data_IF_259048264084
#
_entry.id   IF_259048264084
#
_cell.length_a   1.000
_cell.length_b   1.000
_cell.length_c   1.000
_cell.angle_alpha   90.00
_cell.angle_beta   90.00
_cell.angle_gamma   90.00
#
_symmetry.space_group_name_H-M   'P 1'
#
loop_
_entity.id
_entity.type
_entity.pdbx_description
1 polymer ?
#
# COMPACT_ATOMS: atom_id res chain seq x y z
N UNK A 1 -9.45 9.97 -31.34
CA UNK A 1 -10.23 10.33 -30.18
C UNK A 1 -9.96 11.58 -29.24
N UNK A 2 -10.75 12.64 -29.61
CA UNK A 2 -10.58 14.53 -29.18
C UNK A 2 -10.09 14.30 -27.26
N UNK A 3 -8.39 14.81 -26.92
CA UNK A 3 -8.87 14.59 -25.54
C UNK A 3 -10.14 15.30 -24.73
N UNK A 4 -10.70 14.92 -24.25
CA UNK A 4 -11.66 15.42 -23.24
C UNK A 4 -10.95 16.32 -22.46
N UNK A 5 -11.23 17.47 -22.42
CA UNK A 5 -10.70 18.51 -21.59
C UNK A 5 -11.01 17.83 -19.57
N UNK A 6 -9.66 18.01 -18.80
CA UNK A 6 -9.94 17.83 -17.65
C UNK A 6 -10.53 18.82 -16.98
N UNK A 7 -11.34 18.31 -15.70
CA UNK A 7 -12.32 19.42 -15.28
C UNK A 7 -11.62 19.96 -14.10
N UNK A 8 -11.80 21.28 -14.01
CA UNK A 8 -10.68 21.57 -13.05
C UNK A 8 -10.80 21.00 -11.64
N UNK A 9 -11.91 20.50 -11.15
CA UNK A 9 -12.28 19.37 -9.67
C UNK A 9 -11.55 18.19 -10.21
N UNK A 10 -11.28 17.44 -11.51
CA UNK A 10 -10.42 16.73 -11.05
C UNK A 10 -8.86 16.57 -11.29
N UNK A 11 -8.37 17.79 -11.64
CA UNK A 11 -7.06 18.47 -11.80
C UNK A 11 -6.84 18.74 -10.08
N UNK A 12 -7.79 19.47 -9.29
CA UNK A 12 -7.88 19.74 -8.03
C UNK A 12 -7.76 18.51 -7.28
N UNK A 13 -8.64 17.40 -7.07
CA UNK A 13 -8.69 16.35 -6.51
C UNK A 13 -7.47 15.62 -6.66
N UNK A 14 -6.70 15.40 -7.98
CA UNK A 14 -5.36 14.61 -8.24
C UNK A 14 -3.98 15.54 -7.60
N UNK A 15 -4.08 16.71 -7.90
CA UNK A 15 -3.27 17.37 -6.99
C UNK A 15 -3.15 17.37 -5.53
N UNK A 16 -4.58 17.01 -4.80
CA UNK A 16 -4.79 17.06 -3.73
C UNK A 16 -4.05 15.84 -3.40
N UNK A 17 -5.20 14.61 -3.83
CA UNK A 17 -4.22 13.42 -3.43
C UNK A 17 -2.70 13.62 -3.58
N UNK A 18 -2.22 13.62 -4.21
CA UNK A 18 -0.28 13.70 -4.35
C UNK A 18 0.12 14.39 -3.34
N UNK A 19 -0.30 15.72 -2.85
CA UNK A 19 -0.09 16.38 -1.95
C UNK A 19 -0.22 15.49 -0.52
N UNK A 20 -1.52 15.09 -0.29
CA UNK A 20 -1.77 14.05 0.89
C UNK A 20 -0.80 12.62 1.30
N UNK A 21 -0.71 11.77 -0.04
CA UNK A 21 0.07 11.10 0.11
C UNK A 21 1.63 11.59 0.38
N UNK A 22 2.54 12.47 -0.19
CA UNK A 22 3.22 12.91 0.21
C UNK A 22 3.59 13.28 1.47
N UNK A 23 2.81 14.19 1.76
CA UNK A 23 3.02 14.79 2.77
C UNK A 23 2.91 13.69 4.18
N UNK A 24 1.94 12.89 4.12
CA UNK A 24 1.97 11.65 5.22
C UNK A 24 3.34 10.88 4.92
N UNK A 25 4.00 11.03 4.06
CA UNK A 25 5.03 10.24 3.82
C UNK A 25 6.24 10.64 4.14
N UNK A 26 6.11 12.12 4.04
CA UNK A 26 8.02 12.82 4.84
C UNK A 26 7.31 12.68 6.25
N UNK A 27 5.80 12.84 6.61
CA UNK A 27 5.71 13.00 7.58
C UNK A 27 6.61 11.46 8.76
N UNK A 28 6.21 10.63 8.13
CA UNK A 28 6.73 9.37 8.05
C UNK A 28 8.46 9.05 8.30
N UNK A 29 9.05 9.61 7.08
CA UNK A 29 9.94 10.37 6.99
C UNK A 29 10.79 10.89 8.86
N UNK A 30 9.96 12.13 8.84
CA UNK A 30 10.85 13.00 9.79
C UNK A 30 10.23 12.23 11.45
N UNK A 31 9.53 11.18 11.51
CA UNK A 31 9.30 9.92 12.33
C UNK A 31 10.69 9.46 12.14
N UNK A 32 11.91 9.57 11.23
CA UNK A 32 13.20 8.59 11.67
C UNK A 32 13.98 9.04 12.50
N UNK A 33 14.22 7.75 13.21
CA UNK A 33 15.59 8.11 13.85
C UNK A 33 16.93 9.40 14.18
N UNK A 34 17.09 9.36 12.77
CA UNK A 34 18.35 9.69 12.45
C UNK A 34 17.88 11.62 12.06
N UNK A 35 16.99 11.87 12.48
CA UNK A 35 15.92 13.22 12.22
C UNK A 35 15.73 14.06 13.39
N UNK A 36 16.20 13.49 14.79
CA UNK A 36 15.73 14.02 15.90
C UNK A 36 15.99 15.04 16.50
N UNK A 37 17.54 16.11 15.65
CA UNK A 37 17.67 17.43 15.52
C UNK A 37 16.21 18.36 15.11
N UNK A 38 15.89 17.80 13.76
CA UNK A 38 14.45 18.36 13.45
C UNK A 38 13.23 18.53 13.90
N UNK A 39 13.05 17.02 14.28
CA UNK A 39 11.76 17.21 14.94
C UNK A 39 11.76 17.49 16.26
N UNK A 40 12.98 17.81 17.53
CA UNK A 40 13.16 18.51 18.46
C UNK A 40 13.00 20.18 17.57
N UNK A 41 13.48 20.64 16.57
CA UNK A 41 13.29 21.80 15.90
C UNK A 41 11.78 22.54 15.86
N UNK A 42 10.80 20.86 15.70
CA UNK A 42 9.07 21.49 15.07
C UNK A 42 8.51 21.19 16.13
N UNK A 43 9.14 20.83 17.43
CA UNK A 43 8.55 20.73 18.83
C UNK A 43 8.20 19.33 19.05
N UNK A 44 8.39 18.29 18.19
CA UNK A 44 8.22 17.06 18.37
C UNK A 44 9.27 16.02 19.31
N UNK A 45 8.43 15.12 19.88
CA UNK A 45 9.22 14.42 20.81
C UNK A 45 11.00 13.97 20.08
N UNK A 46 11.94 14.26 20.66
CA UNK A 46 13.38 14.14 20.49
C UNK A 46 13.08 12.16 20.24
N UNK A 47 12.39 11.42 21.31
CA UNK A 47 12.49 9.85 21.15
C UNK A 47 11.12 9.64 21.30
N UNK A 48 11.04 8.98 20.38
CA UNK A 48 9.11 8.95 20.12
C UNK A 48 8.70 8.06 21.11
N UNK A 49 7.61 8.31 22.34
CA UNK A 49 7.78 7.57 23.43
C UNK A 49 7.16 6.29 23.54
N UNK A 50 7.60 5.29 23.69
CA UNK A 50 7.09 3.60 23.08
C UNK A 50 7.91 2.98 22.06
N UNK A 51 8.88 3.83 21.68
CA UNK A 51 9.41 3.42 20.46
C UNK A 51 10.11 2.49 20.67
N UNK A 52 10.98 1.26 20.25
CA UNK A 52 11.50 0.46 20.12
C UNK A 52 13.54 1.33 19.89
N UNK A 53 13.46 1.93 19.22
CA UNK A 53 14.97 2.23 18.93
C UNK A 53 15.66 3.32 20.26
N UNK A 54 16.61 2.72 20.70
CA UNK A 54 17.39 3.30 21.70
C UNK A 54 18.53 3.79 21.25
N UNK A 55 18.31 5.50 21.60
CA UNK A 55 19.61 5.80 20.77
C UNK A 55 20.97 6.16 21.64
N UNK A 56 21.18 5.18 23.08
CA UNK A 56 22.57 5.39 23.58
C UNK A 56 23.16 4.18 22.68
N UNK A 57 22.48 2.63 22.23
CA UNK A 57 23.23 1.42 21.65
C UNK A 57 22.75 1.86 20.33
N UNK A 58 22.15 2.47 19.89
CA UNK A 58 21.69 2.66 17.78
C UNK A 58 20.78 1.14 17.74
N UNK A 59 20.52 0.14 18.98
CA UNK A 59 19.78 -0.82 18.40
C UNK A 59 18.39 -0.54 18.80
N UNK A 60 17.58 -1.77 18.60
CA UNK A 60 16.00 -1.61 18.34
C UNK A 60 15.68 -2.89 19.48
N UNK A 61 15.05 -2.16 20.44
CA UNK A 61 14.41 -3.45 21.47
C UNK A 61 13.28 -4.17 21.06
N UNK A 62 13.62 -5.54 21.07
CA UNK A 62 12.64 -6.50 21.16
C UNK A 62 10.90 -6.08 21.54
N UNK A 63 10.91 -5.50 23.06
CA UNK A 63 9.50 -5.00 23.21
C UNK A 63 9.56 -3.42 23.28
N UNK A 64 8.53 -2.81 23.29
CA UNK A 64 8.29 -1.30 23.38
C UNK A 64 8.15 -0.82 24.35
N UNK A 65 9.07 0.24 24.77
CA UNK A 65 8.91 0.92 26.43
C UNK A 65 7.55 0.96 26.46
N UNK A 66 6.52 1.27 25.98
CA UNK A 66 5.35 0.97 26.28
C UNK A 66 4.35 0.70 24.99
N UNK A 67 3.92 -0.30 24.77
CA UNK A 67 3.00 -0.96 23.97
C UNK A 67 2.04 -0.54 23.71
N UNK A 68 1.21 -0.17 24.38
CA UNK A 68 -0.32 0.76 24.15
C UNK A 68 0.06 2.05 23.32
N UNK A 69 1.33 2.73 23.34
CA UNK A 69 1.45 3.94 23.10
C UNK A 69 2.07 3.57 21.42
N UNK A 70 3.00 2.86 21.18
CA UNK A 70 3.62 2.09 20.62
C UNK A 70 2.68 1.85 19.17
N UNK A 71 1.58 0.66 19.36
CA UNK A 71 0.92 0.17 18.76
C UNK A 71 -0.75 0.95 18.29
N UNK A 72 -0.92 2.21 18.83
CA UNK A 72 -1.41 3.50 18.96
C UNK A 72 -1.02 3.99 17.83
N UNK A 73 0.39 4.38 17.82
CA UNK A 73 1.24 5.10 16.72
C UNK A 73 1.32 4.61 15.62
N UNK A 74 1.72 3.25 15.62
CA UNK A 74 1.80 2.51 14.05
C UNK A 74 0.33 2.50 13.68
N UNK A 75 -0.80 2.07 14.24
CA UNK A 75 -1.95 1.82 13.83
C UNK A 75 -2.42 3.20 13.05
N UNK A 76 -2.59 4.48 13.37
CA UNK A 76 -2.87 5.76 13.33
C UNK A 76 -2.03 6.23 12.15
N UNK A 77 -0.79 5.80 12.16
CA UNK A 77 0.07 6.62 11.21
C UNK A 77 -0.34 5.55 9.38
N UNK A 78 -0.37 3.96 9.91
CA UNK A 78 -0.52 3.36 8.62
C UNK A 78 -2.50 3.64 8.22
N UNK A 79 -3.09 3.77 9.03
CA UNK A 79 -4.18 4.33 8.22
C UNK A 79 -4.49 5.66 7.56
N UNK A 80 -3.83 6.48 8.66
CA UNK A 80 -3.30 8.11 7.45
C UNK A 80 -2.76 7.85 6.23
N UNK A 81 -1.77 7.15 6.38
CA UNK A 81 -1.17 6.58 5.31
C UNK A 81 -2.25 5.59 3.74
N UNK A 82 -2.89 4.80 4.24
CA UNK A 82 -3.77 3.60 3.75
C UNK A 82 -5.33 5.10 3.52
N UNK A 83 -5.57 5.63 4.06
CA UNK A 83 -6.53 6.56 3.75
C UNK A 83 -6.52 7.12 2.46
N UNK A 84 -4.61 7.77 2.54
CA UNK A 84 -4.33 8.82 1.75
C UNK A 84 -4.39 8.02 0.35
N UNK A 85 -3.64 6.87 0.04
CA UNK A 85 -3.87 6.09 -0.97
C UNK A 85 -5.22 5.56 -1.57
N UNK A 86 -5.53 5.32 -0.76
CA UNK A 86 -7.18 5.12 -1.24
C UNK A 86 -8.02 5.60 -1.54
N UNK A 87 -7.66 7.11 -1.61
CA UNK A 87 -8.41 8.39 -1.98
C UNK A 87 -7.52 8.18 -3.21
N UNK A 88 -6.03 8.71 -3.15
CA UNK A 88 -5.32 8.11 -5.04
C UNK A 88 -5.79 7.44 -5.72
N UNK A 89 -6.25 5.85 -5.02
CA UNK A 89 -6.38 4.83 -6.13
C UNK A 89 -8.33 5.52 -6.42
N UNK A 90 -9.25 6.24 -5.69
CA UNK A 90 -10.22 6.64 -6.37
C UNK A 90 -10.27 7.47 -7.23
N UNK A 91 -9.45 8.63 -6.80
CA UNK A 91 -8.62 9.48 -8.24
C UNK A 91 -8.75 9.31 -9.01
N UNK A 92 -7.49 8.04 -9.03
CA UNK A 92 -6.98 7.04 -10.44
C UNK A 92 -8.03 6.45 -10.87
N UNK A 93 -9.36 5.84 -10.50
CA UNK A 93 -10.04 5.01 -11.36
C UNK A 93 -11.06 6.19 -11.37
N UNK A 94 -11.63 7.42 -10.73
CA UNK A 94 -12.60 8.40 -11.83
C UNK A 94 -11.82 9.13 -12.82
N UNK A 95 -10.76 8.85 -13.26
CA UNK A 95 -10.09 9.55 -14.37
C UNK A 95 -10.40 9.03 -15.60
N UNK A 96 -11.07 9.35 -16.87
CA UNK A 96 -11.68 8.78 -18.16
C UNK A 96 -10.31 8.36 -18.60
N UNK A 97 -10.30 7.55 -19.17
CA UNK A 97 -11.34 6.30 -19.06
C UNK A 97 -11.65 5.22 -18.48
N UNK A 98 -11.06 5.72 -17.45
CA UNK A 98 -10.63 3.71 -16.75
C UNK A 98 -12.06 3.46 -15.82
N UNK A 99 -12.99 4.33 -14.90
CA UNK A 99 -14.44 3.42 -14.58
C UNK A 99 -15.33 5.21 -15.55
N UNK A 100 -16.35 4.33 -15.77
CA UNK A 100 -17.26 5.32 -16.49
C UNK A 100 -18.09 5.84 -14.86
N UNK A 101 -17.89 6.28 -13.97
CA UNK A 101 -19.12 6.28 -12.55
C UNK A 101 -19.69 7.48 -12.93
N UNK A 102 -21.25 7.38 -12.73
CA UNK A 102 -22.07 7.99 -13.10
C UNK A 102 -21.81 9.34 -12.43
N UNK A 103 -21.84 10.56 -13.16
CA UNK A 103 -21.38 11.60 -12.70
C UNK A 103 -21.84 12.26 -10.86
N UNK A 104 -23.53 12.03 -10.85
CA UNK A 104 -23.59 12.77 -9.28
C UNK A 104 -22.92 11.75 -8.43
N UNK A 105 -22.68 10.32 -8.55
CA UNK A 105 -21.80 9.37 -7.52
C UNK A 105 -20.53 9.89 -7.48
N UNK A 106 -19.77 10.09 -8.78
CA UNK A 106 -18.44 10.32 -8.48
C UNK A 106 -18.12 11.29 -7.77
N UNK A 107 -18.52 12.44 -7.85
CA UNK A 107 -18.27 13.61 -6.88
C UNK A 107 -18.10 13.27 -5.45
N UNK A 108 -19.47 12.96 -5.08
CA UNK A 108 -19.86 12.25 -3.99
C UNK A 108 -18.89 11.37 -3.22
N UNK A 109 -18.47 10.36 -4.45
CA UNK A 109 -16.78 9.78 -3.70
C UNK A 109 -15.30 10.40 -3.74
N UNK A 110 -15.43 11.39 -4.27
CA UNK A 110 -14.15 12.16 -4.33
C UNK A 110 -14.01 13.23 -3.15
N UNK A 111 -15.46 13.72 -3.15
CA UNK A 111 -14.99 14.74 -1.91
C UNK A 111 -15.36 13.84 -0.14
N UNK A 112 -15.86 13.13 -0.34
CA UNK A 112 -15.87 11.92 0.85
C UNK A 112 -14.40 11.30 1.27
N UNK A 113 -14.18 10.69 0.38
CA UNK A 113 -12.38 10.25 -0.20
C UNK A 113 -11.93 11.56 0.30
N UNK A 114 -11.52 12.61 -0.49
CA UNK A 114 -10.98 13.96 0.27
C UNK A 114 -11.08 13.69 1.75
N UNK A 115 -12.39 14.22 2.36
CA UNK A 115 -12.57 14.80 3.90
C UNK A 115 -12.22 13.46 4.29
N UNK A 116 -12.52 11.95 3.98
CA UNK A 116 -12.44 11.49 4.89
C UNK A 116 -11.02 10.89 5.10
N UNK A 117 -9.91 10.90 4.00
CA UNK A 117 -8.68 10.93 3.38
C UNK A 117 -7.85 12.03 5.28
N UNK A 118 -8.06 13.09 4.73
CA UNK A 118 -7.74 14.40 5.53
C UNK A 118 -7.84 14.41 6.85
N UNK A 119 -8.96 14.15 7.26
CA UNK A 119 -9.63 13.83 8.77
C UNK A 119 -8.77 12.51 9.81
N UNK A 120 -9.31 11.35 8.46
CA UNK A 120 -8.33 10.21 9.09
C UNK A 120 -6.82 10.43 9.46
N UNK A 121 -5.78 11.60 8.53
CA UNK A 121 -4.78 12.04 8.34
C UNK A 121 -4.65 13.05 9.92
N UNK A 122 -5.27 13.83 9.49
CA UNK A 122 -5.47 15.15 10.44
C UNK A 122 -5.30 14.19 12.18
N UNK A 123 -6.71 13.73 12.52
CA UNK A 123 -7.45 13.28 13.63
C UNK A 123 -6.32 12.34 14.33
N UNK A 124 -5.31 11.29 13.20
CA UNK A 124 -4.99 10.10 13.64
C UNK A 124 -3.07 10.51 13.94
N UNK A 125 -2.93 11.53 13.19
CA UNK A 125 -1.30 11.86 13.82
C UNK A 125 -1.39 12.72 14.65
N UNK A 126 -2.03 13.77 14.69
CA UNK A 126 -2.32 14.55 16.11
C UNK A 126 -2.75 14.06 17.20
N UNK A 127 -3.41 12.99 17.23
CA UNK A 127 -4.29 12.03 18.41
C UNK A 127 -2.76 10.91 18.74
N UNK A 128 -2.29 10.48 17.74
CA UNK A 128 -0.90 9.65 17.90
C UNK A 128 0.32 10.20 18.60
N UNK A 129 0.56 11.53 17.79
CA UNK A 129 1.82 12.45 18.08
C UNK A 129 2.19 13.20 18.81
N UNK A 130 1.26 13.89 19.19
CA UNK A 130 0.89 15.13 19.47
C UNK A 130 -0.20 15.39 20.68
N UNK A 131 -1.27 14.92 20.95
CA UNK A 131 -2.33 14.91 22.26
C UNK A 131 -3.17 13.78 21.86
N UNK A 132 -3.19 13.31 23.03
CA UNK A 132 -4.30 12.09 23.58
C UNK A 132 -5.68 12.47 23.38
N UNK A 133 -6.21 13.71 22.57
CA UNK A 133 -7.80 14.18 23.17
C UNK A 133 -9.06 13.13 22.49
N UNK A 134 -9.79 12.97 23.16
CA UNK A 134 -11.10 12.38 22.64
C UNK A 134 -11.44 13.06 21.17
N UNK A 135 -11.49 14.31 20.87
CA UNK A 135 -11.94 14.10 19.85
C UNK A 135 -11.28 14.64 18.74
N UNK A 136 -9.82 14.62 18.81
CA UNK A 136 -8.77 14.00 17.71
C UNK A 136 -9.01 12.80 17.55
N UNK A 137 -9.29 11.66 18.10
CA UNK A 137 -9.78 10.27 18.15
C UNK A 137 -11.21 10.05 17.45
N UNK A 138 -11.90 10.85 18.05
CA UNK A 138 -13.53 10.96 17.10
C UNK A 138 -13.17 11.54 15.74
N UNK A 139 -12.34 12.68 15.39
CA UNK A 139 -11.99 13.16 14.19
C UNK A 139 -11.41 11.71 13.45
N UNK A 140 -10.80 11.15 13.47
CA UNK A 140 -9.78 10.18 13.06
C UNK A 140 -11.31 9.00 12.63
N UNK A 141 -12.41 8.49 13.53
CA UNK A 141 -12.96 7.73 13.59
C UNK A 141 -14.19 8.26 12.48
N UNK A 142 -14.56 9.17 12.25
CA UNK A 142 -14.92 10.34 11.61
C UNK A 142 -14.72 9.74 9.67
N UNK A 143 -13.31 10.26 9.65
CA UNK A 143 -12.48 10.32 8.62
C UNK A 143 -12.99 8.83 8.11
N UNK A 144 -12.20 7.69 8.75
CA UNK A 144 -12.45 6.47 8.11
C UNK A 144 -13.68 6.29 7.79
N UNK A 145 -14.88 6.47 8.48
CA UNK A 145 -16.55 6.47 8.30
C UNK A 145 -16.90 7.18 6.89
N UNK A 146 -16.28 8.81 6.45
CA UNK A 146 -16.23 8.89 5.46
C UNK A 146 -15.55 8.07 4.29
N UNK A 147 -14.46 7.59 4.30
CA UNK A 147 -13.96 7.30 3.31
C UNK A 147 -14.77 5.72 3.11
N UNK A 148 -15.19 4.71 4.37
CA UNK A 148 -16.05 3.77 3.61
C UNK A 148 -16.97 4.51 3.07
N UNK A 149 -18.12 5.38 3.57
CA UNK A 149 -18.95 5.70 2.51
C UNK A 149 -18.45 6.37 1.17
N UNK A 150 -17.50 6.85 1.12
CA UNK A 150 -16.96 7.04 -0.05
C UNK A 150 -16.45 6.08 -0.88
N UNK A 151 -16.37 4.55 -0.54
CA UNK A 151 -16.00 3.97 -0.88
C UNK A 151 -17.39 2.68 -1.67
N UNK A 152 -18.26 3.08 -0.88
CA UNK A 152 -20.12 2.42 -0.86
C UNK A 152 -20.54 3.23 -2.40
N UNK A 153 -20.10 4.45 -2.08
CA UNK A 153 -20.68 4.87 -3.30
C UNK A 153 -20.04 4.89 -4.92
N UNK A 154 -18.46 4.43 -4.26
CA UNK A 154 -17.78 4.47 -5.88
C UNK A 154 -18.52 2.67 -6.13
N UNK A 155 -18.24 2.16 -5.45
CA UNK A 155 -18.82 0.75 -5.80
C UNK A 155 -20.39 0.76 -6.33
N UNK A 156 -21.51 1.43 -6.07
CA UNK A 156 -22.63 1.74 -6.20
C UNK A 156 -22.85 1.79 -7.67
N UNK A 157 -21.62 3.04 -7.88
CA UNK A 157 -21.56 4.00 -8.90
C UNK A 157 -20.49 3.42 -10.29
N UNK A 158 -20.32 2.07 -10.34
CA UNK A 158 -19.73 1.14 -11.20
C UNK A 158 -20.70 -0.11 -11.79
N UNK A 159 -20.82 0.31 -13.11
CA UNK A 159 -21.57 -0.48 -13.99
C UNK A 159 -20.42 -1.54 -14.77
N UNK A 160 -20.09 -2.91 -14.60
CA UNK A 160 -18.67 -3.53 -15.01
C UNK A 160 -19.16 -3.57 -16.81
N UNK A 161 -18.33 -3.32 -17.45
CA UNK A 161 -18.51 -3.52 -18.85
C UNK A 161 -17.48 -4.88 -19.49
N UNK A 162 -16.55 -5.04 -18.43
CA UNK A 162 -15.68 -6.09 -18.72
C UNK A 162 -14.91 -6.44 -17.61
N UNK A 163 -13.92 -7.60 -17.57
CA UNK A 163 -13.87 -8.08 -16.25
C UNK A 163 -12.82 -7.21 -15.51
N UNK A 164 -12.28 -6.30 -16.05
CA UNK A 164 -10.97 -5.68 -15.49
C UNK A 164 -12.26 -4.63 -14.82
N UNK A 165 -13.45 -4.18 -14.70
CA UNK A 165 -14.30 -3.43 -14.58
C UNK A 165 -14.86 -4.41 -13.18
N UNK A 166 -15.47 -5.37 -13.26
CA UNK A 166 -15.72 -6.55 -12.19
C UNK A 166 -14.24 -6.97 -11.17
N UNK A 167 -13.59 -6.65 -11.70
CA UNK A 167 -12.13 -6.74 -10.59
C UNK A 167 -12.29 -5.51 -9.95
N UNK A 168 -12.27 -4.44 -10.15
CA UNK A 168 -11.89 -3.40 -9.83
C UNK A 168 -13.57 -3.31 -8.39
N UNK A 169 -14.55 -3.43 -9.02
CA UNK A 169 -15.87 -3.98 -8.56
C UNK A 169 -15.20 -4.87 -7.02
N UNK A 170 -14.99 -6.06 -7.43
CA UNK A 170 -15.07 -7.25 -6.62
C UNK A 170 -13.96 -6.50 -5.35
N UNK A 171 -13.25 -5.75 -5.66
CA UNK A 171 -12.16 -5.58 -4.65
C UNK A 171 -12.61 -4.19 -3.91
N UNK A 172 -13.50 -3.38 -4.38
CA UNK A 172 -13.92 -2.48 -3.82
C UNK A 172 -14.90 -2.76 -2.48
N UNK A 173 -15.65 -4.01 -3.04
CA UNK A 173 -16.92 -4.24 -1.89
C UNK A 173 -16.16 -5.56 -0.95
N UNK A 174 -14.85 -6.17 -1.27
CA UNK A 174 -13.84 -6.80 -0.45
C UNK A 174 -13.34 -5.85 0.55
N UNK A 175 -12.60 -4.79 -0.29
CA UNK A 175 -12.38 -3.73 0.99
C UNK A 175 -13.40 -3.03 1.76
N UNK A 176 -14.16 -2.82 1.30
CA UNK A 176 -15.54 -2.83 2.31
C UNK A 176 -15.89 -3.73 3.50
N UNK A 177 -15.73 -4.72 3.59
CA UNK A 177 -15.41 -6.24 4.24
C UNK A 177 -14.30 -6.00 5.04
N UNK A 178 -13.47 -5.96 4.63
CA UNK A 178 -12.02 -5.69 5.19
C UNK A 178 -12.05 -4.21 6.06
N UNK A 179 -12.71 -2.89 6.03
CA UNK A 179 -13.14 -2.08 6.59
C UNK A 179 -14.12 -2.20 7.51
N UNK A 180 -15.06 -3.27 7.70
CA UNK A 180 -16.11 -3.81 8.92
C UNK A 180 -14.89 -4.60 9.84
N UNK A 181 -14.32 -5.37 9.30
CA UNK A 181 -13.60 -6.04 10.37
C UNK A 181 -12.98 -5.25 10.76
N UNK A 182 -11.78 -3.94 10.46
CA UNK A 182 -10.98 -3.36 11.08
C UNK A 182 -11.80 -2.63 12.14
N UNK A 183 -12.56 -2.21 11.72
CA UNK A 183 -13.65 -1.18 12.83
C UNK A 183 -14.14 -1.98 13.82
N UNK A 184 -14.51 -3.87 13.80
CA UNK A 184 -14.92 -4.56 14.72
C UNK A 184 -12.96 -4.74 15.90
N UNK A 185 -12.16 -5.02 14.81
CA UNK A 185 -11.15 -4.65 15.61
C UNK A 185 -10.68 -3.91 16.56
N UNK A 186 -11.13 -2.39 15.62
CA UNK A 186 -10.84 -1.01 16.45
C UNK A 186 -11.96 -0.88 17.94
N UNK A 187 -13.20 -1.94 17.66
CA UNK A 187 -14.23 -1.89 18.95
C UNK A 187 -13.33 -2.88 19.97
N UNK A 188 -12.62 -3.56 19.92
CA UNK A 188 -11.67 -4.22 20.86
C UNK A 188 -11.32 -3.46 21.99
N UNK A 189 -11.00 -2.25 21.57
CA UNK A 189 -10.24 -1.51 22.99
C UNK A 189 -11.29 -0.94 23.89
N UNK A 190 -12.23 -0.75 23.99
CA UNK A 190 -13.45 -0.17 24.66
C UNK A 190 -13.65 -1.82 25.87
N UNK A 191 -13.17 -3.17 25.75
CA UNK A 191 -12.87 -3.55 27.14
C UNK A 191 -11.57 -3.84 27.33
N UNK A 192 -11.16 -3.47 28.32
CA UNK A 192 -9.75 -3.22 29.14
C UNK A 192 -9.56 -4.80 29.26
N UNK A 193 -10.06 -6.09 29.54
CA UNK A 193 -9.18 -7.47 29.24
C UNK A 193 -8.93 -7.64 27.50
N UNK A 194 -10.25 -7.70 26.83
CA UNK A 194 -9.59 -7.79 25.62
C UNK A 194 -8.62 -6.78 24.66
N UNK A 195 -8.56 -5.93 25.00
CA UNK A 195 -7.88 -4.55 24.64
C UNK A 195 -6.33 -5.56 25.20
N UNK A 196 -6.25 -5.78 26.92
CA UNK A 196 -4.96 -6.34 27.32
C UNK A 196 -4.02 -7.18 26.55
N UNK A 197 -5.24 -8.18 26.35
CA UNK A 197 -4.90 -9.63 25.86
C UNK A 197 -4.54 -9.37 23.88
N UNK A 198 -4.86 -8.98 23.64
CA UNK A 198 -4.82 -8.19 21.93
C UNK A 198 -2.79 -7.38 22.44
N UNK A 199 -3.34 -6.53 23.22
CA UNK A 199 -1.49 -5.66 22.93
C UNK A 199 -0.27 -7.06 23.49
N UNK A 200 -1.20 -7.58 24.26
CA UNK A 200 -0.23 -8.40 25.09
C UNK A 200 -0.05 -10.11 23.22
N UNK A 201 -0.66 -10.21 22.72
CA UNK A 201 -0.13 -11.00 21.13
C UNK A 201 0.78 -10.33 20.57
N UNK A 202 0.04 -9.23 20.16
CA UNK A 202 0.43 -8.24 19.03
C UNK A 202 1.95 -7.91 19.57
N UNK A 203 2.20 -7.87 20.61
CA UNK A 203 3.95 -7.79 21.56
C UNK A 203 4.61 -9.10 21.42
N UNK A 204 4.11 -10.05 21.29
CA UNK A 204 4.87 -11.59 21.91
C UNK A 204 4.59 -12.81 20.58
N UNK A 205 3.74 -12.67 19.98
CA UNK A 205 3.38 -13.37 18.81
C UNK A 205 4.53 -13.88 18.03
N UNK A 206 5.31 -13.01 17.72
CA UNK A 206 6.69 -13.25 16.70
C UNK A 206 7.55 -14.19 17.86
N UNK A 207 7.25 -14.46 19.50
CA UNK A 207 8.51 -15.25 20.04
C UNK A 207 7.55 -16.59 20.62
N UNK A 208 6.23 -16.41 20.34
CA UNK A 208 5.30 -17.66 20.59
C UNK A 208 3.97 -17.43 19.80
N UNK A 209 4.26 -18.22 18.54
CA UNK A 209 3.43 -18.17 17.78
C UNK A 209 1.80 -19.01 18.34
N UNK A 210 1.67 -19.63 19.53
CA UNK A 210 0.27 -20.24 20.11
C UNK A 210 -0.54 -18.93 20.70
N UNK A 211 0.27 -17.61 20.80
CA UNK A 211 -0.79 -16.75 21.34
C UNK A 211 -1.29 -15.94 20.10
N UNK A 212 -0.90 -16.16 19.13
CA UNK A 212 -1.35 -15.69 18.08
C UNK A 212 -2.00 -16.46 17.23
N UNK A 213 -2.39 -17.58 17.40
CA UNK A 213 -3.60 -18.44 16.75
C UNK A 213 -4.58 -18.35 17.79
N UNK A 214 -4.21 -18.66 19.38
CA UNK A 214 -5.41 -18.70 20.23
C UNK A 214 -5.61 -17.34 20.49
N UNK A 215 -5.44 -16.00 20.28
CA UNK A 215 -6.56 -14.69 20.25
C UNK A 215 -7.17 -14.40 18.62
N UNK A 216 -8.58 -14.20 18.61
CA UNK A 216 -9.38 -14.20 18.02
C UNK A 216 -9.15 -12.94 17.47
N UNK A 217 -8.90 -11.86 18.17
CA UNK A 217 -8.30 -10.47 18.00
C UNK A 217 -7.54 -10.23 16.87
N UNK A 218 -6.33 -11.06 17.60
CA UNK A 218 -5.03 -10.97 16.64
C UNK A 218 -5.38 -11.27 15.56
N UNK A 219 -5.44 -12.37 15.31
CA UNK A 219 -6.48 -13.30 14.34
C UNK A 219 -7.06 -12.31 12.98
N UNK A 220 -7.88 -11.81 13.99
CA UNK A 220 -8.81 -10.74 12.95
C UNK A 220 -7.95 -9.32 12.30
N UNK A 221 -6.62 -9.23 12.93
CA UNK A 221 -6.06 -7.66 13.04
C UNK A 221 -4.91 -8.48 11.51
N UNK A 222 -4.69 -9.54 11.37
CA UNK A 222 -4.27 -10.26 10.67
C UNK A 222 -4.93 -10.24 8.83
N UNK A 223 -6.04 -11.30 9.24
CA UNK A 223 -7.01 -10.98 8.12
C UNK A 223 -7.34 -9.98 7.58
N UNK A 224 -7.42 -8.47 8.21
CA UNK A 224 -7.21 -7.29 8.16
C UNK A 224 -6.03 -6.81 6.84
N UNK A 225 -5.25 -6.83 7.89
CA UNK A 225 -4.09 -6.11 7.32
C UNK A 225 -3.75 -6.80 6.11
N UNK A 226 -3.48 -8.06 5.98
CA UNK A 226 -3.03 -8.97 4.68
C UNK A 226 -4.37 -9.08 3.53
N UNK A 227 -5.61 -8.61 3.81
CA UNK A 227 -6.41 -9.05 2.60
C UNK A 227 -5.86 -7.32 2.09
N UNK A 228 -5.91 -6.32 3.21
CA UNK A 228 -6.67 -4.78 2.73
C UNK A 228 -5.34 -4.55 1.84
N UNK A 229 -4.02 -4.77 2.20
CA UNK A 229 -3.16 -4.65 1.39
C UNK A 229 -3.20 -5.38 0.08
N UNK A 230 -3.69 -6.63 0.08
CA UNK A 230 -3.37 -7.44 -1.16
C UNK A 230 -4.49 -7.02 -1.91
N UNK A 231 -5.34 -6.31 -1.95
CA UNK A 231 -6.91 -6.26 -2.36
C UNK A 231 -6.35 -4.73 -2.89
N UNK A 232 -5.68 -4.04 -2.14
CA UNK A 232 -5.66 -2.82 -2.96
C UNK A 232 -4.54 -2.78 -3.97
N UNK A 233 -3.57 -3.68 -3.80
CA UNK A 233 -2.31 -3.63 -5.18
C UNK A 233 -2.76 -4.42 -6.19
N UNK A 234 -4.04 -5.21 -6.10
CA UNK A 234 -4.58 -5.75 -7.14
C UNK A 234 -5.15 -4.91 -8.02
N UNK A 235 -6.03 -3.84 -6.84
CA UNK A 235 -6.64 -2.66 -7.73
C UNK A 235 -5.55 -1.88 -8.59
N UNK A 236 -5.16 -1.48 -7.91
CA UNK A 236 -3.78 -0.85 -8.90
C UNK A 236 -2.81 -1.41 -9.64
N UNK A 237 -2.83 -2.71 -10.11
CA UNK A 237 -2.31 -3.12 -11.21
C UNK A 237 -3.15 -3.75 -12.00
N UNK A 238 -4.76 -3.35 -11.60
CA UNK A 238 -6.24 -3.69 -12.50
C UNK A 238 -6.22 -2.21 -13.50
N UNK A 239 -5.95 -1.03 -12.70
CA UNK A 239 -6.23 0.39 -12.86
C UNK A 239 -4.99 0.75 -14.26
N UNK A 240 -3.99 -0.09 -13.78
CA UNK A 240 -2.78 0.15 -14.63
C UNK A 240 -2.75 -0.98 -16.01
N UNK A 241 -3.76 -1.79 -15.69
CA UNK A 241 -4.10 -2.92 -17.25
C UNK A 241 -4.92 -1.87 -17.37
N UNK A 242 -5.94 -1.40 -17.24
CA UNK A 242 -7.19 -0.24 -17.75
C UNK A 242 -6.81 0.42 -18.78
N UNK A 243 -5.38 1.10 -18.25
CA UNK A 243 -4.81 2.45 -18.89
C UNK A 243 -4.24 2.28 -19.68
N UNK A 244 -3.20 0.94 -19.55
CA UNK A 244 -2.25 0.76 -20.63
C UNK A 244 -3.14 -0.28 -21.88
N UNK A 245 -4.50 -0.77 -21.74
CA UNK A 245 -4.94 -1.29 -22.73
C UNK A 245 -5.01 -2.86 -23.24
N UNK A 246 -5.95 -3.43 -22.56
CA UNK A 246 -5.94 -5.35 -22.57
C UNK A 246 -6.46 -5.32 -23.84
N UNK A 247 -5.52 -5.73 -25.02
CA UNK A 247 -6.22 -6.25 -26.11
C UNK A 247 -6.92 -8.07 -25.68
N UNK A 248 -7.99 -7.84 -26.44
CA UNK A 248 -8.80 -8.61 -25.54
C UNK A 248 -8.78 -9.76 -26.61
N UNK A 249 -8.34 -11.30 -25.91
CA UNK A 249 -8.51 -12.71 -26.75
C UNK A 249 -9.37 -14.05 -26.04
N UNK A 250 -10.09 -15.04 -26.43
CA UNK A 250 -10.61 -16.20 -25.33
C UNK A 250 -9.65 -16.18 -24.10
N UNK A 251 -8.55 -16.48 -24.25
CA UNK A 251 -7.18 -16.51 -22.89
C UNK A 251 -7.13 -15.98 -22.57
N UNK A 252 -7.26 -14.31 -22.35
CA UNK A 252 -6.86 -13.71 -22.22
C UNK A 252 -8.57 -12.76 -21.26
N UNK A 253 -9.20 -13.72 -21.30
CA UNK A 253 -10.73 -13.58 -20.95
C UNK A 253 -10.55 -14.33 -19.65
N UNK A 254 -10.39 -15.46 -20.11
CA UNK A 254 -10.00 -16.52 -18.96
C UNK A 254 -8.99 -16.02 -18.05
N UNK A 255 -7.79 -15.63 -18.07
CA UNK A 255 -6.86 -15.17 -17.64
C UNK A 255 -7.45 -13.87 -16.80
N UNK A 256 -8.15 -12.91 -17.14
CA UNK A 256 -9.50 -11.69 -16.37
C UNK A 256 -9.82 -12.44 -15.91
N UNK A 257 -10.79 -13.47 -15.92
CA UNK A 257 -11.97 -14.06 -14.71
C UNK A 257 -11.00 -14.74 -14.10
N UNK A 258 -9.96 -15.57 -13.93
CA UNK A 258 -8.84 -16.38 -13.30
C UNK A 258 -8.42 -15.38 -12.00
N UNK A 259 -8.07 -13.95 -12.83
CA UNK A 259 -7.57 -13.30 -12.15
C UNK A 259 -8.60 -12.70 -11.19
N UNK A 260 -10.18 -12.89 -10.96
CA UNK A 260 -10.91 -12.03 -10.32
C UNK A 260 -11.37 -13.34 -9.64
N UNK A 261 -11.13 -14.41 -9.73
CA UNK A 261 -11.31 -15.45 -9.10
C UNK A 261 -10.32 -15.46 -7.61
N UNK A 262 -8.86 -15.37 -8.47
CA UNK A 262 -7.84 -15.30 -7.66
C UNK A 262 -8.13 -14.43 -6.14
N UNK A 263 -8.68 -12.90 -7.33
CA UNK A 263 -8.79 -12.19 -5.75
C UNK A 263 -9.46 -12.38 -4.94
N UNK A 264 -10.95 -12.79 -5.31
CA UNK A 264 -12.02 -13.37 -4.22
C UNK A 264 -11.34 -14.42 -3.25
N UNK A 265 -10.93 -15.16 -4.00
CA UNK A 265 -10.62 -16.64 -3.35
C UNK A 265 -9.33 -16.25 -2.27
N UNK A 266 -8.22 -15.24 -2.36
CA UNK A 266 -7.30 -14.97 -1.92
C UNK A 266 -7.85 -13.97 -0.72
N UNK A 267 -8.47 -12.56 -0.93
CA UNK A 267 -9.47 -12.27 -0.18
C UNK A 267 -10.31 -13.05 1.19
N UNK A 268 -11.30 -13.53 0.64
CA UNK A 268 -12.10 -14.70 1.39
C UNK A 268 -11.16 -15.40 2.66
N UNK A 269 -10.09 -16.05 1.90
CA UNK A 269 -9.20 -17.10 2.52
C UNK A 269 -8.43 -15.89 3.45
N UNK A 270 -8.06 -14.48 3.80
CA UNK A 270 -7.11 -13.78 4.59
C UNK A 270 -8.53 -13.68 5.62
N UNK A 271 -9.51 -12.96 5.50
CA UNK A 271 -10.52 -13.04 6.13
C UNK A 271 -11.29 -14.25 6.83
N UNK A 272 -10.81 -15.64 6.70
CA UNK A 272 -11.12 -16.55 7.13
C UNK A 272 -9.93 -17.03 7.97
N UNK A 273 -8.96 -16.27 8.38
CA UNK A 273 -7.46 -16.43 9.26
C UNK A 273 -8.53 -16.28 10.43
N UNK A 274 -9.53 -15.23 10.56
CA UNK A 274 -10.37 -14.87 12.05
C UNK A 274 -10.63 -15.89 12.39
N UNK A 275 -12.10 -16.65 11.98
CA UNK A 275 -12.13 -18.31 12.30
C UNK A 275 -11.30 -19.29 12.42
N UNK A 276 -10.48 -19.24 11.57
CA UNK A 276 -10.07 -20.41 10.99
C UNK A 276 -8.45 -20.88 11.13
N UNK A 277 -7.75 -19.63 11.61
CA UNK A 277 -6.49 -19.62 12.01
C UNK A 277 -5.68 -20.41 10.74
N UNK A 278 -3.99 -20.60 11.17
CA UNK A 278 -3.21 -21.45 10.07
C UNK A 278 -4.22 -21.80 8.65
N UNK A 279 -5.24 -22.76 8.96
CA UNK A 279 -5.66 -23.30 7.82
C UNK A 279 -5.93 -22.50 6.55
N UNK A 280 -6.31 -21.06 7.00
CA UNK A 280 -6.44 -20.40 6.10
C UNK A 280 -5.31 -19.78 5.17
N UNK A 281 -4.45 -19.69 5.19
CA UNK A 281 -3.27 -19.51 5.11
C UNK A 281 -2.84 -20.42 3.39
N UNK A 282 -2.55 -21.96 3.71
CA UNK A 282 -3.09 -22.97 3.00
C UNK A 282 -3.85 -22.21 1.16
N UNK A 283 -4.48 -21.84 1.69
CA UNK A 283 -5.83 -21.32 -0.06
C UNK A 283 -5.17 -19.58 -0.15
N UNK A 284 -4.83 -18.77 0.97
CA UNK A 284 -3.92 -17.28 0.58
C UNK A 284 -2.91 -17.44 -0.91
N UNK A 285 -2.08 -18.11 -0.42
CA UNK A 285 -0.97 -18.58 -1.52
C UNK A 285 -1.39 -18.81 -2.77
N UNK A 286 -1.68 -20.00 -2.66
CA UNK A 286 -1.80 -20.40 -4.53
C UNK A 286 -3.10 -19.32 -5.18
N UNK A 287 -3.95 -18.86 -4.20
CA UNK A 287 -5.17 -17.85 -4.89
C UNK A 287 -3.98 -16.48 -4.96
N UNK A 288 -3.61 -15.70 -4.32
CA UNK A 288 -2.01 -14.69 -4.70
C UNK A 288 -1.27 -14.87 -6.12
N UNK A 289 -1.20 -16.36 -5.98
CA UNK A 289 -0.05 -16.74 -7.05
C UNK A 289 -1.01 -16.63 -8.44
N UNK A 290 -2.29 -17.35 -8.76
CA UNK A 290 -2.57 -17.44 -10.19
C UNK A 290 -3.25 -16.24 -10.46
N UNK A 291 -3.90 -15.03 -9.16
CA UNK A 291 -3.64 -13.90 -9.10
C UNK A 291 -2.50 -12.72 -10.16
N UNK A 292 -1.87 -13.18 -9.25
CA UNK A 292 -0.81 -12.41 -9.84
C UNK A 292 -0.17 -13.01 -11.24
N UNK A 293 -0.11 -14.03 -11.78
CA UNK A 293 0.07 -14.77 -13.04
C UNK A 293 -0.67 -14.27 -13.52
N UNK A 294 -1.74 -14.25 -13.66
CA UNK A 294 -3.24 -13.91 -14.79
C UNK A 294 -2.79 -12.51 -14.76
N UNK A 295 -2.82 -10.94 -14.21
CA UNK A 295 -2.34 -10.52 -14.16
C UNK A 295 -1.11 -9.74 -15.07
N UNK A 296 -0.11 -10.68 -14.19
CA UNK A 296 1.08 -10.55 -15.73
C UNK A 296 0.93 -10.61 -17.23
N UNK A 297 0.45 -12.17 -16.95
CA UNK A 297 0.09 -12.06 -18.20
C UNK A 297 -1.08 -11.37 -19.38
N UNK A 298 -1.50 -10.63 -18.02
CA UNK A 298 -2.65 -9.41 -19.72
C UNK A 298 -1.71 -8.13 -19.37
N UNK A 299 -0.63 -7.92 -18.31
CA UNK A 299 0.36 -6.98 -18.50
C UNK A 299 1.17 -6.85 -19.58
N UNK A 300 1.85 -8.11 -19.75
CA UNK A 300 2.36 -8.92 -21.34
C UNK A 300 1.89 -8.29 -21.99
N UNK A 301 0.54 -8.43 -22.24
CA UNK A 301 -0.40 -8.20 -23.47
C UNK A 301 -0.98 -7.39 -24.01
N UNK A 302 -0.52 -6.06 -22.97
CA UNK A 302 -1.52 -4.56 -22.93
C UNK A 302 -1.02 -4.17 -24.78
N UNK A 303 -1.46 -2.72 -25.55
CA UNK A 303 -1.40 -1.72 -26.24
C UNK A 303 0.38 -1.79 -26.14
N UNK A 304 1.10 -2.34 -27.51
CA UNK A 304 2.50 -1.78 -27.86
C UNK A 304 2.18 -0.33 -27.88
N UNK A 305 1.24 -0.02 -28.87
CA UNK A 305 1.51 1.48 -29.52
C UNK A 305 0.81 2.43 -28.59
N UNK A 306 1.43 3.66 -28.21
CA UNK A 306 1.07 4.62 -27.19
C UNK A 306 2.51 5.66 -27.50
N UNK A 307 2.25 6.70 -26.75
CA UNK A 307 2.58 8.16 -26.60
C UNK A 307 3.93 7.47 -25.37
N UNK A 308 5.24 8.92 -25.70
CA UNK A 308 5.96 8.64 -24.91
C UNK A 308 6.01 8.26 -23.26
N UNK A 309 4.41 8.70 -22.84
CA UNK A 309 4.40 8.57 -21.52
C UNK A 309 3.37 7.15 -21.07
N UNK A 310 2.89 6.69 -21.96
CA UNK A 310 2.02 5.43 -22.14
C UNK A 310 3.54 4.15 -22.03
N UNK A 311 4.29 4.17 -23.06
CA UNK A 311 5.39 3.61 -22.90
C UNK A 311 5.82 3.34 -22.14
N UNK A 312 6.71 4.30 -20.99
CA UNK A 312 7.56 4.48 -20.00
C UNK A 312 6.48 4.14 -18.67
N UNK A 313 4.83 4.32 -18.97
CA UNK A 313 4.25 3.64 -17.77
C UNK A 313 4.24 2.21 -18.06
N UNK A 314 4.32 1.69 -19.03
CA UNK A 314 4.20 0.33 -19.38
C UNK A 314 5.54 -0.61 -18.75
N UNK A 315 6.55 0.69 -18.95
CA UNK A 315 7.96 -0.17 -18.98
C UNK A 315 8.17 -0.04 -17.29
N UNK A 316 7.55 0.57 -16.64
CA UNK A 316 7.06 0.75 -14.74
C UNK A 316 6.53 -0.17 -14.36
N UNK A 317 5.56 -0.50 -15.29
CA UNK A 317 4.78 -1.40 -14.77
C UNK A 317 5.05 -2.65 -15.24
N UNK A 318 5.59 -3.01 -16.25
CA UNK A 318 6.39 -4.34 -15.65
C UNK A 318 8.09 -4.56 -14.80
N UNK A 319 8.54 -3.20 -14.47
CA UNK A 319 9.30 -3.56 -13.84
C UNK A 319 8.89 -3.88 -12.17
N UNK A 320 7.70 -3.13 -11.83
CA UNK A 320 7.06 -3.00 -10.96
C UNK A 320 6.84 -4.36 -10.52
N UNK A 321 6.34 -5.37 -11.57
CA UNK A 321 5.94 -6.76 -11.17
C UNK A 321 6.57 -7.33 -11.42
N UNK A 322 7.86 -7.28 -12.06
CA UNK A 322 9.36 -8.29 -11.86
C UNK A 322 9.83 -8.08 -10.27
N UNK A 323 9.49 -6.88 -10.27
CA UNK A 323 10.40 -6.98 -8.47
C UNK A 323 9.01 -7.62 -7.32
N UNK A 324 8.39 -7.11 -7.80
CA UNK A 324 7.33 -8.04 -6.83
C UNK A 324 7.56 -9.41 -7.03
N UNK A 325 7.91 -10.27 -8.06
CA UNK A 325 7.79 -11.65 -8.50
C UNK A 325 9.13 -11.85 -7.52
N UNK A 326 10.48 -10.64 -7.69
CA UNK A 326 12.11 -10.97 -7.46
C UNK A 326 12.08 -11.05 -5.72
N UNK A 327 11.33 -9.69 -5.11
CA UNK A 327 11.47 -9.13 -3.79
C UNK A 327 10.34 -9.90 -3.28
N UNK A 328 9.65 -10.15 -2.99
CA UNK A 328 8.35 -10.55 -2.51
C UNK A 328 7.94 -12.28 -2.69
N UNK A 329 7.11 -12.73 -4.11
CA UNK A 329 7.01 -14.13 -4.11
C UNK A 329 7.76 -15.20 -4.12
N UNK A 330 9.15 -14.75 -4.85
CA UNK A 330 10.36 -16.06 -4.74
C UNK A 330 10.40 -15.85 -3.54
N UNK A 331 11.02 -15.06 -2.81
CA UNK A 331 11.49 -14.65 -1.71
C UNK A 331 10.32 -15.71 -0.24
N UNK A 332 9.46 -14.96 -0.56
CA UNK A 332 8.15 -15.55 0.30
C UNK A 332 7.70 -16.99 0.64
N UNK A 333 7.81 -17.62 -1.32
CA UNK A 333 7.79 -19.01 -0.93
C UNK A 333 8.62 -19.51 -0.88
N UNK A 334 9.94 -19.42 -0.73
CA UNK A 334 11.22 -20.04 -0.47
C UNK A 334 11.21 -20.07 1.63
N UNK A 335 10.87 -19.04 2.19
CA UNK A 335 10.98 -18.63 3.59
C UNK A 335 9.33 -19.77 3.82
N UNK A 336 8.35 -19.91 3.43
CA UNK A 336 6.79 -20.24 3.04
C UNK A 336 7.58 -22.04 3.31
N UNK A 337 8.21 -22.65 1.98
CA UNK A 337 9.28 -23.54 1.80
C UNK A 337 9.56 -24.56 3.24
N UNK A 338 10.66 -23.19 3.66
CA UNK A 338 11.21 -23.61 4.64
C UNK A 338 10.78 -24.06 6.14
N UNK A 339 9.66 -23.25 6.02
CA UNK A 339 8.84 -23.56 7.13
C UNK A 339 8.33 -25.24 7.66
N UNK A 340 7.95 -25.53 6.46
CA UNK A 340 7.09 -26.92 6.53
C UNK A 340 8.00 -28.23 6.38
N UNK A 341 9.17 -27.69 5.46
CA UNK A 341 9.95 -29.22 5.64
C UNK A 341 11.53 -28.33 4.64
N UNK A 342 12.49 -29.73 5.29
CA UNK A 342 13.92 -29.50 4.27
C UNK A 342 13.54 -29.99 3.27
N UNK A 343 13.87 -28.43 1.95
CA UNK A 343 13.72 -29.01 0.52
C UNK A 343 14.60 -29.65 -0.03
N UNK A 344 14.70 -30.38 -1.17
CA UNK A 344 16.55 -30.72 -1.80
C UNK A 344 17.61 -29.58 -2.10
N UNK A 345 16.95 -28.46 -2.41
CA UNK A 345 17.71 -27.56 -2.39
C UNK A 345 18.38 -26.16 -1.48
N UNK A 346 17.23 -26.35 -0.32
CA UNK A 346 17.49 -25.64 1.16
C UNK A 346 17.51 -26.64 2.10
N UNK A 347 18.37 -27.45 2.68
CA UNK A 347 18.69 -28.39 3.76
C UNK A 347 19.37 -27.39 4.99
N UNK A 348 18.54 -26.36 5.62
CA UNK A 348 18.82 -26.01 6.77
C UNK A 348 18.14 -26.73 8.15
N UNK A 349 18.75 -26.89 9.44
CA UNK A 349 18.40 -27.37 10.66
C UNK A 349 17.05 -26.63 10.34
N UNK A 350 16.10 -27.35 10.43
CA UNK A 350 14.39 -27.17 10.77
C UNK A 350 14.48 -25.99 12.32
N UNK A 351 13.93 -24.65 11.87
CA UNK A 351 13.74 -23.99 13.14
C UNK A 351 15.21 -23.70 13.30
N UNK A 352 16.02 -23.59 12.65
CA UNK A 352 17.70 -22.56 12.82
C UNK A 352 17.17 -21.42 13.31
N UNK A 353 17.82 -20.66 14.74
CA UNK A 353 17.94 -19.70 15.35
C UNK A 353 17.72 -17.90 14.06
N UNK A 354 18.82 -18.66 13.04
CA UNK A 354 18.79 -18.07 11.90
C UNK A 354 18.00 -17.92 10.78
N UNK A 355 17.13 -18.48 10.67
CA UNK A 355 15.95 -18.97 9.80
C UNK A 355 14.75 -17.97 10.75
N UNK A 356 14.68 -18.19 11.52
CA UNK A 356 13.78 -17.57 12.92
C UNK A 356 13.97 -15.87 12.24
N UNK A 357 14.91 -15.26 12.25
CA UNK A 357 15.06 -14.16 12.42
C UNK A 357 15.02 -13.50 10.62
N UNK A 358 15.12 -14.56 9.94
CA UNK A 358 15.16 -14.32 8.13
C UNK A 358 13.66 -14.22 7.63
N UNK A 359 13.23 -15.35 8.66
CA UNK A 359 11.15 -14.81 8.68
C UNK A 359 10.63 -13.90 9.51
N UNK A 360 11.13 -13.72 10.29
CA UNK A 360 10.26 -12.63 11.00
C UNK A 360 10.54 -11.51 10.20
N UNK A 361 12.09 -10.75 9.95
CA UNK A 361 12.18 -9.77 8.96
C UNK A 361 11.61 -9.67 7.70
N UNK A 362 11.55 -10.87 7.00
CA UNK A 362 10.78 -10.82 5.62
C UNK A 362 9.40 -10.59 6.14
N UNK A 363 8.73 -11.32 7.30
CA UNK A 363 7.41 -11.45 7.29
C UNK A 363 6.75 -9.85 7.94
N UNK A 364 7.65 -8.95 8.24
CA UNK A 364 7.47 -7.39 8.42
C UNK A 364 7.74 -6.69 7.22
N UNK A 365 8.76 -7.35 6.45
CA UNK A 365 9.42 -5.74 5.80
C UNK A 365 8.78 -6.14 4.42
N UNK A 366 8.20 -7.47 4.02
CA UNK A 366 8.15 -7.64 2.53
C UNK A 366 6.31 -6.53 2.44
N UNK A 367 5.71 -6.74 3.59
CA UNK A 367 4.21 -5.53 3.81
C UNK A 367 4.63 -4.49 2.82
N UNK A 368 5.71 -3.81 3.42
CA UNK A 368 6.18 -2.75 3.04
C UNK A 368 6.80 -2.21 2.06
N UNK A 369 7.03 -3.20 1.01
CA UNK A 369 7.39 -3.28 -0.53
C UNK A 369 6.22 -3.42 -0.85
N UNK A 370 5.00 -3.91 -0.47
CA UNK A 370 3.50 -4.13 -1.17
C UNK A 370 3.38 -2.83 -1.10
N UNK A 371 2.91 -2.28 -0.20
CA UNK A 371 2.13 -0.76 0.14
C UNK A 371 3.33 0.04 -0.62
N UNK A 372 4.21 0.08 -0.81
CA UNK A 372 5.26 0.67 -1.60
C UNK A 372 4.50 0.70 -3.57
N UNK A 373 4.41 -0.83 -3.56
CA UNK A 373 4.08 -1.18 -4.90
C UNK A 373 2.79 -0.81 -5.23
N UNK A 374 1.71 -0.94 -4.19
CA UNK A 374 0.24 -0.01 -4.18
C UNK A 374 0.40 1.40 -4.75
N UNK A 375 1.47 2.27 -4.04
CA UNK A 375 1.73 3.34 -4.33
C UNK A 375 1.94 3.72 -5.40
N UNK A 376 2.80 2.82 -5.90
CA UNK A 376 3.54 2.73 -7.51
C UNK A 376 2.62 2.62 -8.62
N UNK A 377 1.62 1.57 -8.26
CA UNK A 377 0.69 1.11 -9.40
C UNK A 377 0.14 2.22 -9.36
N UNK A 378 -0.77 3.16 -8.28
CA UNK A 378 -1.72 4.22 -8.35
C UNK A 378 -1.05 5.04 -8.76
N UNK A 379 0.09 5.35 -9.31
CA UNK A 379 1.62 6.40 -9.09
C UNK A 379 1.18 6.91 -10.99
N UNK A 380 1.51 4.87 -11.38
CA UNK A 380 1.45 4.73 -12.90
C UNK A 380 0.42 4.86 -13.33
N UNK A 381 -0.68 4.10 -12.98
CA UNK A 381 -2.12 4.69 -13.17
C UNK A 381 -2.34 6.04 -13.58
N UNK A 382 -2.38 6.67 -12.96
CA UNK A 382 -2.57 7.93 -12.77
C UNK A 382 -2.08 8.86 -13.59
N UNK A 383 -0.46 8.77 -13.45
CA UNK A 383 0.37 9.53 -14.58
C UNK A 383 -0.10 9.02 -16.11
N UNK A 384 -0.22 7.83 -16.66
CA UNK A 384 -0.47 7.07 -17.70
C UNK A 384 -1.75 7.67 -18.48
N UNK A 385 -2.15 8.38 -17.42
CA UNK A 385 -3.94 8.93 -17.50
C UNK A 385 -4.29 10.64 -17.81
N UNK A 386 -3.10 11.05 -17.45
CA UNK A 386 -2.69 12.86 -17.24
C UNK A 386 -2.69 13.45 -18.96
N UNK A 387 -4.07 14.32 -19.27
CA UNK A 387 -3.87 14.81 -20.69
C UNK A 387 -1.91 14.91 -21.22
N UNK A 388 -1.95 15.02 -22.28
CA UNK A 388 -1.30 15.56 -22.87
C UNK A 388 -0.50 16.87 -23.15
N UNK A 389 0.92 17.13 -22.46
CA UNK A 389 1.34 18.28 -22.87
C UNK A 389 2.27 18.36 -23.76
N UNK A 390 3.24 19.81 -24.05
CA UNK A 390 4.23 19.39 -24.57
C UNK A 390 5.33 18.29 -24.55
N UNK A 391 6.14 18.08 -25.84
CA UNK A 391 7.43 17.35 -25.68
C UNK A 391 8.28 17.30 -24.38
N UNK A 392 8.46 19.06 -23.58
CA UNK A 392 8.95 18.72 -22.44
C UNK A 392 8.28 18.31 -20.87
N UNK A 393 6.92 18.32 -21.13
CA UNK A 393 6.09 18.27 -19.87
C UNK A 393 6.03 16.36 -19.94
N UNK A 394 6.22 15.69 -21.46
CA UNK A 394 5.82 14.11 -21.40
C UNK A 394 7.24 13.79 -21.05
N UNK A 395 8.47 14.25 -21.43
CA UNK A 395 9.37 14.00 -21.02
C UNK A 395 9.42 13.51 -20.11
N UNK A 396 9.55 14.91 -18.86
CA UNK A 396 9.56 14.84 -17.65
C UNK A 396 8.47 13.73 -16.39
N UNK A 397 7.57 13.36 -17.13
CA UNK A 397 6.17 12.48 -16.83
C UNK A 397 7.00 11.03 -17.09
N UNK A 398 7.47 10.82 -18.25
CA UNK A 398 7.95 9.80 -18.51
C UNK A 398 9.25 9.46 -18.22
N UNK A 399 10.17 10.40 -17.40
CA UNK A 399 11.28 10.53 -16.69
C UNK A 399 10.78 9.76 -15.09
N UNK A 400 9.93 11.11 -14.32
CA UNK A 400 9.01 10.62 -13.38
C UNK A 400 8.79 8.90 -13.12
N UNK A 401 7.89 8.48 -14.50
CA UNK A 401 7.73 6.97 -13.97
C UNK A 401 9.13 5.91 -13.90
N UNK A 402 9.90 6.48 -14.63
CA UNK A 402 10.79 5.39 -14.56
C UNK A 402 12.08 5.48 -13.51
N UNK A 403 12.06 6.49 -13.40
CA UNK A 403 12.50 6.90 -11.80
C UNK A 403 11.96 6.23 -10.26
N UNK A 404 10.53 6.64 -10.61
CA UNK A 404 9.95 5.83 -9.59
C UNK A 404 9.99 3.96 -9.29
N UNK A 405 9.94 3.87 -10.43
CA UNK A 405 9.91 2.02 -10.81
C UNK A 405 11.16 1.76 -10.46
N UNK A 406 12.58 2.08 -11.35
CA UNK A 406 13.81 2.03 -10.67
C UNK A 406 14.29 1.84 -9.36
N UNK A 407 13.66 3.16 -8.89
CA UNK A 407 14.28 3.16 -7.49
C UNK A 407 13.77 2.58 -6.70
N UNK A 408 11.99 2.38 -6.81
CA UNK A 408 11.23 1.22 -6.05
C UNK A 408 12.37 -0.33 -6.19
N UNK A 409 12.43 -1.10 -7.65
CA UNK A 409 13.09 -1.59 -7.95
C UNK A 409 14.46 -2.33 -7.14
N UNK A 410 15.06 -1.21 -6.85
CA UNK A 410 16.39 -1.32 -6.35
C UNK A 410 16.16 -0.93 -4.74
N UNK A 411 15.40 -0.44 -4.22
CA UNK A 411 15.04 -0.17 -2.94
C UNK A 411 14.99 -1.44 -2.00
N UNK A 412 13.79 -2.11 -2.90
CA UNK A 412 12.95 -3.70 -2.59
C UNK A 412 13.65 -4.81 -3.07
N UNK A 413 14.40 -4.93 -3.85
CA UNK A 413 15.72 -5.72 -3.86
C UNK A 413 16.80 -6.08 -2.49
N UNK A 414 17.48 -4.33 -2.31
CA UNK A 414 18.13 -4.03 -1.21
C UNK A 414 17.52 -4.47 -0.23
N UNK A 415 15.92 -4.04 0.27
CA UNK A 415 15.35 -3.82 1.65
C UNK A 415 15.21 -5.81 1.69
N UNK A 416 14.84 -6.38 0.74
CA UNK A 416 14.72 -8.25 0.63
C UNK A 416 15.98 -8.82 1.29
N UNK A 417 16.88 -8.22 0.65
CA UNK A 417 18.55 -8.97 0.57
C UNK A 417 18.60 -8.59 2.01
N UNK A 418 18.62 -7.06 2.59
CA UNK A 418 18.87 -6.63 3.80
C UNK A 418 17.85 -7.81 5.06
N UNK A 419 16.79 -8.16 4.78
CA UNK A 419 16.08 -8.67 5.59
C UNK A 419 16.61 -10.14 5.52
N UNK A 420 16.83 -11.01 4.53
CA UNK A 420 17.34 -12.52 4.12
C UNK A 420 18.75 -12.27 5.18
N UNK A 421 19.50 -11.82 4.64
CA UNK A 421 21.14 -11.34 4.68
C UNK A 421 21.30 -10.94 6.13
N UNK A 422 21.00 -9.93 6.99
CA UNK A 422 21.15 -9.27 8.37
C UNK A 422 21.57 -9.82 9.55
N UNK A 423 20.76 -11.52 9.58
CA UNK A 423 21.27 -12.26 10.56
C UNK A 423 20.50 -11.84 11.93
N UNK A 424 21.18 -11.89 12.89
CA UNK A 424 20.47 -12.19 14.31
C UNK A 424 20.65 -10.82 14.97
N UNK A 425 21.44 -10.39 14.84
CA UNK A 425 21.29 -8.69 15.40
C UNK A 425 21.85 -7.92 14.19
N UNK A 426 20.74 -7.15 13.64
CA UNK A 426 21.38 -6.53 12.00
C UNK A 426 20.97 -4.86 12.69
N UNK A 427 22.00 -4.47 12.73
CA UNK A 427 22.43 -3.36 12.79
C UNK A 427 22.56 -2.29 11.38
N UNK A 428 21.31 -1.81 11.04
CA UNK A 428 21.38 -0.57 10.14
C UNK A 428 22.50 -0.08 9.57
N UNK A 429 23.27 0.46 10.58
CA UNK A 429 24.63 1.38 10.66
C UNK A 429 25.58 0.54 9.83
N UNK A 430 25.47 -1.00 9.72
CA UNK A 430 27.07 -1.74 9.52
C UNK A 430 26.43 -2.68 8.23
N UNK A 431 25.32 -2.67 7.69
CA UNK A 431 24.92 -3.64 6.15
C UNK A 431 25.25 -2.80 5.45
N UNK A 432 25.41 -3.98 4.33
CA UNK A 432 26.47 -3.79 2.87
C UNK A 432 25.19 -3.17 2.18
N UNK A 433 23.77 -3.25 2.65
CA UNK A 433 22.55 -3.38 1.90
C UNK A 433 21.60 -1.83 1.83
N UNK A 434 22.19 -1.08 3.07
CA UNK A 434 21.31 0.12 3.40
C UNK A 434 21.82 1.11 2.58
N UNK A 435 22.87 1.21 1.96
CA UNK A 435 23.43 2.04 0.95
C UNK A 435 22.60 2.01 -0.24
N UNK A 436 21.88 1.04 -0.53
CA UNK A 436 21.76 0.68 -1.67
C UNK A 436 19.79 0.91 -1.69
N UNK A 437 19.43 0.56 -0.59
CA UNK A 437 17.85 0.91 0.22
C UNK A 437 18.08 2.61 0.26
N UNK A 438 19.05 3.01 0.47
CA UNK A 438 18.61 4.36 0.50
C UNK A 438 18.58 5.11 -1.02
N UNK A 439 20.11 4.83 -2.04
CA UNK A 439 20.08 4.82 -3.02
C UNK A 439 18.94 4.85 -4.09
N UNK A 440 17.89 3.37 -3.75
CA UNK A 440 16.89 3.13 -4.36
C UNK A 440 15.55 4.69 -3.91
N UNK A 441 15.57 4.66 -2.35
CA UNK A 441 14.27 5.48 -2.45
C UNK A 441 14.41 6.61 -2.82
N UNK A 442 16.07 7.24 -2.76
CA UNK A 442 16.26 8.46 -3.65
C UNK A 442 15.65 9.07 -5.04
N UNK A 443 15.96 7.70 -5.38
CA UNK A 443 15.70 8.05 -6.82
C UNK A 443 14.44 7.59 -7.20
N UNK A 444 13.76 7.00 -6.65
CA UNK A 444 12.50 6.67 -6.28
C UNK A 444 11.60 8.29 -5.99
N UNK A 445 12.16 8.69 -5.03
CA UNK A 445 11.68 10.35 -4.68
C UNK A 445 12.01 11.59 -5.71
N UNK A 446 12.70 11.22 -6.44
CA UNK A 446 13.27 12.07 -7.31
C UNK A 446 12.08 12.20 -8.50
N UNK A 447 11.77 10.39 -8.89
CA UNK A 447 10.53 10.25 -9.76
C UNK A 447 9.12 11.26 -9.24
N UNK A 448 8.70 10.89 -7.71
CA UNK A 448 7.62 11.59 -7.23
C UNK A 448 8.05 12.74 -7.49
N UNK A 449 8.98 13.68 -6.98
CA UNK A 449 8.77 14.93 -6.65
C UNK A 449 8.59 15.48 -8.29
N UNK A 450 9.22 14.89 -9.14
CA UNK A 450 9.11 15.33 -10.66
C UNK A 450 7.99 15.47 -11.41
N UNK A 451 6.94 14.14 -10.88
CA UNK A 451 5.68 14.11 -11.33
C UNK A 451 5.18 14.98 -10.76
N UNK A 452 5.08 15.32 -8.94
CA UNK A 452 4.52 16.51 -8.34
C UNK A 452 4.36 18.03 -9.30
N UNK A 453 5.71 18.13 -9.64
CA UNK A 453 5.89 19.35 -10.40
C UNK A 453 4.93 19.06 -11.63
N UNK A 454 4.96 18.05 -12.47
CA UNK A 454 3.57 18.19 -13.68
C UNK A 454 2.52 18.52 -13.56
N UNK A 455 1.87 17.36 -11.98
CA UNK A 455 1.10 17.69 -11.93
C UNK A 455 0.64 19.18 -11.72
N UNK A 456 1.25 19.81 -10.75
CA UNK A 456 1.01 21.46 -10.06
C UNK A 456 0.73 22.00 -11.32
N UNK A 457 1.88 21.92 -12.42
CA UNK A 457 1.74 22.94 -13.38
C UNK A 457 0.39 22.35 -14.31
N UNK A 458 0.39 21.38 -14.36
CA UNK A 458 -1.12 21.42 -15.36
C UNK A 458 -2.47 21.71 -14.52
N UNK A 459 -2.43 21.52 -13.43
CA UNK A 459 -3.25 22.22 -12.66
C UNK A 459 -3.64 23.56 -12.28
N UNK A 460 -2.23 23.98 -12.65
CA UNK A 460 -2.09 25.67 -12.31
C UNK A 460 -2.66 26.31 -13.50
N UNK A 461 -2.29 25.39 -14.85
CA UNK A 461 -2.92 25.67 -16.20
C UNK A 461 -4.07 25.60 -16.24
N UNK A 462 -5.23 24.60 -15.59
CA UNK A 462 -6.20 24.27 -16.37
C UNK A 462 -6.99 25.57 -15.25
N UNK A 463 -6.37 25.92 -14.29
CA UNK A 463 -7.35 26.93 -13.36
C UNK A 463 -7.31 28.22 -13.99
N UNK A 464 -6.01 28.20 -14.60
CA UNK A 464 -6.15 29.78 -15.30
C UNK A 464 -6.52 30.01 -16.88
N UNK A 465 -6.51 28.92 -17.39
CA UNK A 465 -6.98 29.02 -18.85
C UNK A 465 -8.81 29.01 -18.92
N UNK A 466 -9.27 28.80 -17.44
CA UNK A 466 -11.09 28.95 -17.57
C UNK A 466 -11.19 30.60 -17.13
N UNK A 467 -10.27 31.52 -16.54
CA UNK A 467 -10.70 32.75 -16.44
C UNK A 467 -10.09 33.39 -17.54
N UNK A 468 -9.79 33.34 -18.46
CA UNK A 468 -9.21 33.89 -20.00
C UNK A 468 -10.85 32.77 -20.98
#
# INVERSE_FOLDING_TARGET
MAPRRVGVWDAVARLAAFTMVSAVLLWGVLLSPPLTGLRRALGLPEVLPGGRFNPATHTFSVEPSNPNLYFARLTHYYHALFACLLFATIVAAAAPPLLELREGFRRGALVLGFLGALWTSCGGLLYAYYARLPWLHGLFIAGLAMLYAAGVLAASSIKPRDWLDAGVLAAIVLLLVGGAIGGFVGSSFIDHSVRAGLVRALSLARLNPDLAESNPYWRAVVGHEHAMVAIADSVALILVLKCLGVRWSRGRRAAAVLAVAGLIVMAVASFLVWPYGGVAHEAITPASLVLLLCLTLLLARTMKQGDMVHRSARVAAVIGVLTVWGAVVVPGAIVAMSLHHPTPFIHPAFRSPYWRVAENAFNIGHWHILLAAWGLGVFTAAMATEPRGGRLRDLAASAALLLAAVGFAAASFAADLYMLCSGPKPTPTTSPWMPWIEAGLVVMSLGVATAYMVVLYDTARTILNRRA
#
